data_IF_459863099798
#
_entry.id   IF_459863099798
#
_cell.length_a   1.000
_cell.length_b   1.000
_cell.length_c   1.000
_cell.angle_alpha   90.00
_cell.angle_beta   90.00
_cell.angle_gamma   90.00
#
_symmetry.space_group_name_H-M   'P 1'
#
loop_
_entity.id
_entity.type
_entity.pdbx_description
1 polymer ?
#
# COMPACT_ATOMS: atom_id res chain seq x y z
N UNK A 1 2.90 18.40 -0.28
CA UNK A 1 2.60 17.25 -0.87
C UNK A 1 2.29 17.01 -2.15
N UNK A 2 2.59 16.32 -3.25
CA UNK A 2 2.02 16.66 -5.02
C UNK A 2 1.11 16.84 -5.08
N UNK A 3 -0.04 16.15 -4.33
CA UNK A 3 -1.36 16.46 -4.75
C UNK A 3 -1.55 17.87 -4.44
N UNK A 4 -1.20 18.61 -3.09
CA UNK A 4 -1.14 20.10 -2.58
C UNK A 4 -0.36 20.67 -4.06
N UNK A 5 0.08 20.61 -4.54
CA UNK A 5 0.93 21.25 -5.25
C UNK A 5 -0.44 21.33 -6.48
N UNK A 6 -1.00 20.44 -6.96
CA UNK A 6 -2.21 20.32 -7.93
C UNK A 6 -3.15 21.64 -7.20
N UNK A 7 -3.68 21.64 -6.37
CA UNK A 7 -4.73 22.07 -5.57
C UNK A 7 -4.05 23.51 -5.48
N UNK A 8 -2.91 23.67 -5.00
CA UNK A 8 -2.50 25.52 -5.30
C UNK A 8 -2.41 25.49 -7.00
N UNK A 9 -1.82 24.90 -7.72
CA UNK A 9 -2.09 25.10 -9.47
C UNK A 9 -3.81 25.42 -9.52
N UNK A 10 -4.81 24.87 -8.97
CA UNK A 10 -6.13 25.17 -9.56
C UNK A 10 -6.72 26.56 -8.43
N UNK A 11 -6.46 26.49 -7.27
CA UNK A 11 -6.93 27.74 -6.67
C UNK A 11 -6.13 28.87 -6.37
N UNK A 12 -4.60 29.20 -6.10
CA UNK A 12 -3.69 30.09 -6.13
C UNK A 12 -3.82 29.94 -4.51
N UNK A 13 -4.25 29.35 -3.17
CA UNK A 13 -3.91 29.06 -1.92
C UNK A 13 -3.35 27.72 -1.43
N UNK A 14 -2.50 28.09 -0.69
CA UNK A 14 -1.93 26.87 0.12
C UNK A 14 -2.98 26.04 0.93
N UNK A 15 -3.16 25.15 0.98
CA UNK A 15 -3.95 23.68 1.97
C UNK A 15 -2.97 22.42 1.84
N UNK A 16 -3.61 21.48 2.86
CA UNK A 16 -3.19 19.71 2.84
C UNK A 16 -4.48 19.52 3.73
N UNK A 17 -4.53 18.34 3.55
CA UNK A 17 -5.68 17.70 4.49
C UNK A 17 -4.94 16.55 5.34
N UNK A 18 -5.48 16.01 5.99
CA UNK A 18 -5.36 15.18 7.35
C UNK A 18 -4.66 13.70 7.11
N UNK A 19 -5.21 13.24 5.48
CA UNK A 19 -4.39 11.80 5.52
C UNK A 19 -3.30 11.83 4.87
N UNK A 20 -3.47 12.89 3.94
CA UNK A 20 -1.56 13.04 3.78
C UNK A 20 -0.81 14.00 4.41
N UNK A 21 -1.06 14.88 5.05
CA UNK A 21 -0.23 15.65 5.82
C UNK A 21 0.11 14.39 7.00
N UNK A 22 -0.45 13.09 7.84
CA UNK A 22 -0.12 12.19 8.50
C UNK A 22 1.18 11.52 8.36
N UNK A 23 1.53 11.32 7.07
CA UNK A 23 2.55 11.10 6.64
C UNK A 23 3.77 11.97 6.64
N UNK A 24 4.04 13.18 7.26
CA UNK A 24 4.59 14.09 7.15
C UNK A 24 5.78 14.18 8.56
N UNK A 25 4.64 13.37 9.23
CA UNK A 25 5.31 13.24 10.35
C UNK A 25 5.45 14.43 11.79
N UNK A 26 4.78 15.51 11.08
CA UNK A 26 4.42 16.75 11.58
C UNK A 26 3.40 16.95 11.93
N UNK A 27 2.63 15.95 11.63
CA UNK A 27 0.84 15.99 12.17
C UNK A 27 0.48 15.56 13.69
N UNK A 28 0.06 16.10 14.10
CA UNK A 28 -0.50 15.32 15.41
C UNK A 28 -2.01 14.48 15.21
N UNK A 29 -1.72 13.33 14.39
CA UNK A 29 -2.91 12.58 14.35
C UNK A 29 -3.86 12.58 14.91
N UNK A 30 -4.11 12.22 16.36
CA UNK A 30 -5.10 12.02 17.62
C UNK A 30 -5.83 13.72 17.18
N UNK A 31 -5.47 14.85 17.48
CA UNK A 31 -6.06 15.84 17.14
C UNK A 31 -6.00 16.81 16.00
N UNK A 32 -5.45 16.19 14.87
CA UNK A 32 -5.60 15.82 13.23
C UNK A 32 -5.17 17.62 12.90
N UNK A 33 -4.00 18.16 13.80
CA UNK A 33 -3.06 19.51 13.11
C UNK A 33 -2.21 19.56 13.84
N UNK A 34 -1.59 20.53 12.95
CA UNK A 34 0.06 20.47 13.21
C UNK A 34 0.56 20.32 14.84
N UNK A 35 1.55 19.47 15.08
CA UNK A 35 2.15 19.11 16.08
C UNK A 35 3.18 20.62 16.85
N UNK A 36 2.31 21.12 17.88
CA UNK A 36 2.89 22.32 18.07
C UNK A 36 4.42 22.13 18.54
N UNK A 37 4.29 21.03 19.92
CA UNK A 37 5.39 20.49 20.68
C UNK A 37 6.38 19.86 19.63
N UNK A 38 6.37 19.47 18.74
CA UNK A 38 7.27 18.91 17.78
C UNK A 38 7.91 19.55 17.18
N UNK A 39 7.30 20.69 16.22
CA UNK A 39 7.33 21.90 15.41
C UNK A 39 8.59 23.18 16.42
N UNK A 40 8.07 23.22 17.70
CA UNK A 40 9.19 23.87 18.59
C UNK A 40 10.14 22.81 18.83
N UNK A 41 10.14 21.42 18.92
CA UNK A 41 11.45 21.20 19.43
C UNK A 41 12.61 20.74 17.62
N UNK A 42 12.08 20.82 16.65
CA UNK A 42 12.89 21.00 15.43
C UNK A 42 13.00 22.42 15.15
N UNK A 43 12.53 23.43 15.61
CA UNK A 43 12.73 24.75 15.20
C UNK A 43 12.40 25.57 14.29
N UNK A 44 11.25 24.35 13.69
CA UNK A 44 10.34 24.70 12.59
C UNK A 44 9.47 25.97 12.84
N UNK A 45 9.06 27.03 12.09
CA UNK A 45 8.12 28.26 11.85
C UNK A 45 6.71 27.70 11.23
N UNK A 46 5.47 27.53 12.61
CA UNK A 46 4.60 26.87 11.61
C UNK A 46 3.73 27.77 10.55
N UNK A 47 4.41 28.94 10.66
CA UNK A 47 3.56 29.97 9.82
C UNK A 47 4.32 29.24 7.86
N UNK A 48 5.57 28.52 8.01
CA UNK A 48 5.69 27.67 6.69
C UNK A 48 4.60 26.35 6.46
N UNK A 49 3.55 26.38 7.14
CA UNK A 49 2.96 25.05 7.18
C UNK A 49 1.33 25.29 6.72
N UNK A 50 0.94 25.03 5.90
CA UNK A 50 -0.41 25.49 5.01
C UNK A 50 -1.32 24.56 6.60
N UNK A 51 -2.48 25.54 6.02
CA UNK A 51 -3.94 25.12 6.58
C UNK A 51 -4.15 23.86 6.58
N UNK A 52 -4.59 23.03 7.43
CA UNK A 52 -5.27 21.56 7.29
C UNK A 52 -6.66 21.31 7.51
N UNK A 53 -7.18 20.65 6.39
CA UNK A 53 -8.57 20.28 5.76
C UNK A 53 -8.83 18.93 6.02
N UNK A 54 -10.36 18.21 6.83
CA UNK A 54 -10.82 16.89 6.56
C UNK A 54 -10.64 17.12 4.57
N UNK A 55 -10.45 15.52 4.28
CA UNK A 55 -10.13 15.46 2.61
C UNK A 55 -11.77 15.89 2.19
N UNK A 56 -12.96 16.02 2.87
CA UNK A 56 -13.78 16.57 1.81
C UNK A 56 -14.30 18.05 2.33
N UNK A 57 -13.46 18.73 3.12
CA UNK A 57 -13.93 20.15 2.90
C UNK A 57 -13.17 20.94 2.27
N UNK A 58 -14.08 21.67 1.36
CA UNK A 58 -13.63 22.82 0.48
C UNK A 58 -12.30 23.46 0.89
N UNK A 59 -11.95 23.43 0.40
CA UNK A 59 -10.39 24.32 0.88
C UNK A 59 -9.85 25.64 -0.25
N UNK A 60 -10.97 25.77 -0.97
CA UNK A 60 -10.34 27.25 -2.18
C UNK A 60 -11.70 26.83 -3.09
N UNK A 61 -11.67 27.65 -3.92
CA UNK A 61 -12.64 27.40 -5.33
C UNK A 61 -11.65 27.57 -6.74
N UNK A 62 -11.74 26.97 -7.63
CA UNK A 62 -11.49 27.16 -9.07
C UNK A 62 -10.77 28.41 -9.60
N UNK A 63 -9.43 28.84 -9.61
CA UNK A 63 -8.86 30.48 -10.03
C UNK A 63 -9.71 30.32 -11.20
N UNK A 64 -10.10 31.35 -12.16
CA UNK A 64 -10.28 31.85 -13.28
C UNK A 64 -9.54 31.74 -14.15
N UNK A 65 -7.80 31.81 -13.91
CA UNK A 65 -6.87 31.36 -14.94
C UNK A 65 -6.89 29.46 -14.94
N UNK A 66 -7.25 29.09 -13.87
CA UNK A 66 -7.08 27.47 -13.82
C UNK A 66 -8.43 26.90 -14.66
N UNK A 67 -9.41 27.81 -14.33
CA UNK A 67 -10.58 27.33 -14.97
C UNK A 67 -10.30 27.93 -16.89
N UNK A 68 -10.14 28.62 -16.79
CA UNK A 68 -9.96 29.12 -18.67
C UNK A 68 -8.99 28.12 -18.84
N UNK A 69 -8.01 27.60 -18.14
CA UNK A 69 -6.77 26.49 -18.66
C UNK A 69 -7.47 25.04 -19.20
N UNK A 70 -8.34 24.95 -18.35
CA UNK A 70 -9.24 23.23 -17.91
C UNK A 70 -10.61 23.53 -19.02
N UNK A 71 -11.16 24.59 -19.23
CA UNK A 71 -12.79 24.61 -20.13
C UNK A 71 -13.38 24.01 -18.83
N UNK A 72 -13.28 24.59 -17.94
CA UNK A 72 -14.60 24.57 -16.63
C UNK A 72 -14.80 25.88 -16.23
N UNK A 73 -15.72 26.79 -15.79
CA UNK A 73 -16.31 27.41 -14.75
C UNK A 73 -15.69 27.46 -13.89
N UNK A 74 -14.83 28.80 -13.72
CA UNK A 74 -14.91 29.33 -12.23
C UNK A 74 -15.38 29.31 -11.42
N UNK A 75 -15.05 29.04 -10.34
CA UNK A 75 -15.69 29.14 -8.58
C UNK A 75 -16.09 27.60 -8.35
N UNK A 76 -15.48 26.55 -9.13
CA UNK A 76 -16.02 25.41 -8.94
C UNK A 76 -15.48 25.09 -7.38
N UNK A 77 -16.09 24.52 -6.39
CA UNK A 77 -15.23 24.26 -5.05
C UNK A 77 -13.90 22.75 -5.41
N UNK A 78 -13.22 23.31 -4.47
CA UNK A 78 -11.81 22.36 -4.58
C UNK A 78 -11.95 21.70 -2.95
N UNK A 79 -12.15 20.27 -3.09
CA UNK A 79 -11.82 19.89 -1.91
C UNK A 79 -10.20 19.74 -1.20
N UNK A 80 -10.08 19.04 0.01
CA UNK A 80 -8.97 19.36 0.26
C UNK A 80 -7.98 17.69 -0.45
N UNK A 81 -8.72 16.74 -0.97
CA UNK A 81 -8.52 15.87 -1.54
C UNK A 81 -7.86 14.45 -0.37
N UNK A 82 -7.21 13.65 -0.76
CA UNK A 82 -6.59 12.20 -0.22
C UNK A 82 -5.10 11.82 -0.34
N UNK A 83 -4.50 11.66 0.78
CA UNK A 83 -3.13 10.54 0.03
C UNK A 83 -3.73 9.25 -0.63
N UNK A 84 -3.09 8.94 -0.80
CA UNK A 84 -3.12 7.84 -2.19
C UNK A 84 -3.49 6.40 -1.92
N UNK A 85 -3.29 6.38 -0.84
CA UNK A 85 -3.51 4.93 0.20
C UNK A 85 -4.84 5.59 1.07
N UNK A 86 -5.33 6.68 1.12
CA UNK A 86 -6.23 6.55 1.92
C UNK A 86 -7.92 7.04 0.57
N UNK A 87 -7.48 7.64 -0.36
CA UNK A 87 -8.35 7.85 -1.60
C UNK A 87 -8.68 6.77 -2.36
N UNK A 88 -7.71 5.49 -2.36
CA UNK A 88 -7.62 4.35 -3.02
C UNK A 88 -8.68 3.54 -2.00
N UNK A 89 -8.48 3.67 -0.57
CA UNK A 89 -9.61 2.62 0.51
C UNK A 89 -10.77 3.26 -0.02
N UNK A 90 -11.08 5.08 0.24
CA UNK A 90 -12.85 5.45 -0.14
C UNK A 90 -12.94 4.59 -1.36
N UNK A 91 -12.20 4.40 -2.36
CA UNK A 91 -12.78 4.23 -3.82
C UNK A 91 -12.68 2.39 -3.49
N UNK A 92 -12.51 1.81 -2.83
CA UNK A 92 -12.48 0.82 -2.80
C UNK A 92 -13.66 -0.20 -1.69
N UNK A 93 -14.53 1.48 -1.27
CA UNK A 93 -15.50 0.60 -0.09
C UNK A 93 -14.76 0.60 1.36
N UNK A 94 -13.42 0.76 1.66
CA UNK A 94 -13.01 0.55 2.92
C UNK A 94 -12.91 1.80 3.46
N UNK A 95 -14.60 1.91 4.31
CA UNK A 95 -14.99 3.25 5.16
C UNK A 95 -15.62 2.82 6.68
N UNK A 96 -15.52 1.51 7.02
CA UNK A 96 -15.94 0.90 7.97
C UNK A 96 -14.90 -0.25 8.37
N UNK A 97 -15.38 -0.06 10.18
CA UNK A 97 -14.15 -1.24 10.43
C UNK A 97 -14.57 -2.86 9.93
N UNK A 98 -14.09 -3.86 9.84
CA UNK A 98 -13.85 -5.11 9.15
C UNK A 98 -13.97 -5.36 8.04
N UNK A 99 -13.29 -4.30 7.02
CA UNK A 99 -13.02 -4.22 5.81
C UNK A 99 -11.78 -4.01 5.68
N UNK A 100 -10.66 -4.80 5.18
CA UNK A 100 -9.49 -4.73 4.88
C UNK A 100 -9.02 -4.50 3.41
N UNK A 101 -8.02 -3.54 2.48
CA UNK A 101 -7.26 -3.79 1.60
C UNK A 101 -6.14 -3.91 1.29
N UNK A 102 -5.71 -5.24 0.56
CA UNK A 102 -4.78 -5.32 0.31
C UNK A 102 -4.40 -5.31 -0.60
N UNK A 103 -3.20 -4.13 -1.02
CA UNK A 103 -2.84 -3.67 -2.26
C UNK A 103 -1.58 -4.64 -2.96
N UNK A 104 -1.22 -5.00 -3.79
CA UNK A 104 0.14 -5.60 -4.21
C UNK A 104 0.36 -5.65 -5.31
N UNK A 105 1.05 -4.36 -5.21
CA UNK A 105 1.97 -3.80 -6.84
C UNK A 105 3.31 -4.13 -6.53
N UNK A 106 4.43 -3.50 -6.82
CA UNK A 106 5.60 -3.37 -6.71
C UNK A 106 5.43 -3.25 -5.13
N UNK A 107 5.13 -2.34 -4.56
CA UNK A 107 5.27 -2.77 -2.78
C UNK A 107 4.12 -3.60 -2.30
N UNK A 108 3.94 -3.65 -1.73
CA UNK A 108 2.66 -4.05 -0.70
C UNK A 108 2.09 -3.88 0.31
N UNK A 109 1.03 -3.28 0.48
CA UNK A 109 0.07 -2.38 1.81
C UNK A 109 -1.23 -3.46 2.27
N UNK A 110 -1.00 -3.58 3.17
CA UNK A 110 -2.25 -3.64 4.00
C UNK A 110 -3.18 -2.36 4.83
N UNK A 111 -4.05 -2.28 3.88
CA UNK A 111 -4.67 -0.60 5.02
C UNK A 111 -6.07 -1.90 5.40
N UNK A 112 -6.32 -0.55 6.82
CA UNK A 112 -7.60 -1.52 7.54
C UNK A 112 -8.17 0.05 8.02
N UNK A 113 -9.61 0.24 8.25
CA UNK A 113 -10.13 1.31 8.65
C UNK A 113 -10.07 1.07 10.31
N UNK A 114 -10.20 2.27 10.99
CA UNK A 114 -9.99 2.46 12.61
C UNK A 114 -11.11 3.35 12.66
N UNK A 115 -12.60 3.25 13.55
CA UNK A 115 -12.82 4.21 14.07
C UNK A 115 -12.60 4.76 15.28
N UNK A 116 -11.52 4.56 15.61
CA UNK A 116 -10.32 5.02 16.64
C UNK A 116 -8.97 5.07 16.28
N UNK A 117 -8.19 6.63 16.91
CA UNK A 117 -7.15 6.33 17.29
C UNK A 117 -6.19 5.12 17.42
N UNK A 118 -5.28 4.06 16.99
CA UNK A 118 -4.70 2.67 17.69
C UNK A 118 -3.59 3.14 17.10
N UNK A 119 -2.44 2.83 17.96
CA UNK A 119 -0.97 2.89 17.73
C UNK A 119 -0.42 1.83 18.19
N UNK A 120 0.39 0.87 17.10
CA UNK A 120 1.13 -0.67 17.50
C UNK A 120 2.34 0.16 18.49
N UNK A 121 2.40 -0.46 19.85
CA UNK A 121 3.12 0.02 20.66
C UNK A 121 5.04 0.05 20.24
N UNK A 122 4.86 -1.46 19.71
CA UNK A 122 6.54 -1.66 18.61
C UNK A 122 6.18 -0.88 17.65
N UNK A 123 5.76 0.33 16.81
CA UNK A 123 5.94 1.01 16.05
C UNK A 123 5.82 0.46 14.30
N UNK A 124 5.67 -0.81 14.61
CA UNK A 124 5.61 -1.58 13.26
C UNK A 124 4.59 -1.51 12.21
N UNK A 125 3.73 -0.95 12.13
CA UNK A 125 3.03 -0.06 11.55
C UNK A 125 2.57 1.11 11.34
N UNK A 126 1.78 1.98 10.86
CA UNK A 126 2.01 3.30 10.65
C UNK A 126 -0.02 3.40 11.03
N UNK A 127 -0.07 4.89 11.63
CA UNK A 127 -1.45 4.98 12.18
C UNK A 127 -1.49 6.66 11.55
N UNK A 128 -2.51 6.78 10.37
CA UNK A 128 -2.47 8.04 10.27
C UNK A 128 -4.34 8.11 9.78
N UNK A 129 -4.59 9.44 10.02
CA UNK A 129 -6.01 10.16 9.82
C UNK A 129 -6.46 9.07 8.41
N UNK A 130 -7.30 8.86 8.54
CA UNK A 130 -8.56 8.33 7.02
C UNK A 130 -8.79 9.69 6.12
N UNK A 131 -9.47 9.31 5.24
CA UNK A 131 -10.01 10.46 4.42
C UNK A 131 -11.35 10.00 4.54
N UNK A 132 -12.06 9.30 5.08
CA UNK A 132 -13.17 10.00 6.45
C UNK A 132 -13.43 10.81 7.29
N UNK A 133 -14.06 11.55 7.39
CA UNK A 133 -13.60 12.53 8.48
C UNK A 133 -14.16 11.89 9.93
N UNK A 134 -13.05 12.19 10.97
CA UNK A 134 -13.20 12.03 12.47
C UNK A 134 -12.91 10.49 12.30
N UNK A 135 -12.16 9.38 11.39
CA UNK A 135 -11.89 8.50 11.42
C UNK A 135 -10.05 8.05 11.15
N UNK A 136 -9.46 6.88 10.78
CA UNK A 136 -8.30 6.52 11.06
C UNK A 136 -7.79 5.40 10.54
N UNK A 137 -6.83 5.16 9.99
CA UNK A 137 -6.74 3.78 9.34
C UNK A 137 -4.68 2.87 9.67
N UNK A 138 -4.97 1.90 9.98
CA UNK A 138 -3.51 1.36 10.07
C UNK A 138 -3.18 0.88 8.84
N UNK A 139 -1.64 0.55 8.78
CA UNK A 139 -1.39 0.58 7.34
C UNK A 139 -0.01 -0.36 7.57
N UNK A 140 0.06 -1.45 7.53
CA UNK A 140 1.52 -2.23 7.14
C UNK A 140 1.94 -2.68 5.49
N UNK A 141 3.54 -1.88 5.33
CA UNK A 141 3.86 -1.87 4.35
C UNK A 141 4.95 -3.29 3.87
N UNK A 142 5.14 -3.35 2.89
CA UNK A 142 5.67 -4.62 2.23
C UNK A 142 6.76 -3.73 1.11
N UNK A 143 8.41 -3.80 1.31
CA UNK A 143 8.75 -3.27 -0.10
C UNK A 143 8.78 -3.66 -1.28
N UNK A 144 8.94 -5.18 -1.59
CA UNK A 144 8.80 -5.98 -2.56
C UNK A 144 7.78 -7.05 -2.47
N UNK A 145 6.99 -6.77 -2.73
CA UNK A 145 5.40 -7.40 -2.91
C UNK A 145 5.76 -8.06 -4.57
N UNK A 146 4.72 -7.42 -4.97
CA UNK A 146 4.34 -7.93 -6.47
C UNK A 146 5.84 -7.56 -7.02
N UNK A 147 6.68 -6.83 -6.94
CA UNK A 147 7.99 -6.54 -7.13
C UNK A 147 8.88 -7.85 -7.34
N UNK A 148 9.06 -8.64 -6.06
CA UNK A 148 9.75 -9.75 -5.93
C UNK A 148 9.41 -10.66 -7.31
N UNK A 149 8.16 -11.13 -7.92
CA UNK A 149 7.53 -11.76 -8.83
C UNK A 149 8.62 -10.98 -10.24
N UNK A 150 8.32 -9.92 -10.15
CA UNK A 150 9.03 -8.70 -11.43
C UNK A 150 10.27 -9.00 -10.96
N UNK A 151 11.06 -8.70 -10.23
CA UNK A 151 12.74 -9.30 -10.02
C UNK A 151 13.05 -10.99 -10.74
N UNK A 152 11.94 -11.37 -10.61
CA UNK A 152 12.16 -12.91 -10.60
C UNK A 152 12.36 -13.01 -12.05
N UNK A 153 10.99 -12.39 -12.94
CA UNK A 153 10.90 -12.53 -14.20
C UNK A 153 11.74 -11.61 -15.39
N UNK A 154 12.28 -10.67 -14.56
CA UNK A 154 13.48 -9.74 -15.02
C UNK A 154 14.56 -10.33 -15.12
N UNK A 155 15.20 -10.98 -13.84
CA UNK A 155 16.92 -11.83 -13.66
C UNK A 155 16.99 -13.07 -13.85
N UNK A 156 15.81 -13.81 -14.05
CA UNK A 156 15.87 -15.17 -13.62
C UNK A 156 14.73 -16.18 -15.32
N UNK A 157 13.43 -15.08 -15.75
CA UNK A 157 12.83 -15.80 -16.09
C UNK A 157 12.71 -15.18 -17.65
N UNK A 158 13.75 -15.03 -18.19
CA UNK A 158 14.37 -14.93 -19.39
C UNK A 158 13.71 -15.21 -20.76
N UNK A 159 13.32 -16.91 -19.96
CA UNK A 159 12.72 -17.95 -21.23
C UNK A 159 11.45 -18.10 -21.22
N UNK A 160 11.01 -17.83 -20.29
CA UNK A 160 9.44 -17.69 -19.63
C UNK A 160 9.12 -15.95 -20.82
N UNK A 161 10.12 -15.32 -20.66
CA UNK A 161 9.90 -13.77 -21.48
C UNK A 161 9.94 -13.97 -22.67
N UNK A 162 10.75 -14.91 -23.64
CA UNK A 162 11.13 -14.94 -24.78
C UNK A 162 9.85 -16.14 -25.26
N UNK A 163 9.56 -17.04 -24.52
CA UNK A 163 7.96 -18.14 -24.82
C UNK A 163 7.20 -17.29 -24.72
N UNK A 164 6.52 -16.27 -23.91
CA UNK A 164 5.53 -15.20 -23.62
C UNK A 164 5.57 -14.36 -25.15
N UNK A 165 6.68 -13.67 -25.52
CA UNK A 165 7.24 -12.98 -26.58
C UNK A 165 6.21 -13.37 -27.96
N UNK A 166 6.59 -14.90 -27.95
CA UNK A 166 6.54 -15.64 -29.25
C UNK A 166 5.19 -16.30 -29.46
N UNK A 167 4.68 -15.98 -28.34
CA UNK A 167 3.19 -17.01 -28.17
C UNK A 167 2.41 -15.44 -28.03
N UNK A 168 2.93 -14.90 -27.81
CA UNK A 168 1.92 -13.18 -28.05
C UNK A 168 0.98 -13.32 -26.63
N UNK A 169 1.91 -13.72 -25.41
CA UNK A 169 0.84 -13.77 -24.16
C UNK A 169 1.72 -12.87 -23.14
N UNK A 170 0.89 -12.62 -21.69
CA UNK A 170 1.90 -11.51 -20.55
C UNK A 170 3.09 -13.16 -20.44
N UNK A 171 4.27 -12.80 -19.81
CA UNK A 171 4.75 -13.43 -19.31
C UNK A 171 4.37 -13.35 -17.75
N UNK A 172 3.93 -13.02 -16.95
CA UNK A 172 3.46 -13.68 -15.72
C UNK A 172 2.34 -14.33 -15.87
N UNK A 173 1.83 -14.83 -16.99
CA UNK A 173 0.52 -15.65 -17.05
C UNK A 173 1.41 -17.44 -16.79
N UNK A 174 2.47 -17.25 -17.78
CA UNK A 174 3.21 -18.35 -18.04
C UNK A 174 4.13 -18.38 -16.34
N UNK A 175 4.68 -17.55 -15.78
CA UNK A 175 5.38 -17.60 -14.47
C UNK A 175 3.83 -18.35 -13.87
N UNK A 176 2.80 -17.92 -13.99
CA UNK A 176 1.74 -18.24 -13.05
C UNK A 176 1.20 -19.83 -13.06
N UNK A 177 1.30 -19.97 -14.04
CA UNK A 177 1.27 -21.48 -14.86
C UNK A 177 2.09 -22.55 -14.50
N UNK A 178 3.61 -21.79 -13.98
CA UNK A 178 4.65 -22.78 -14.09
C UNK A 178 4.58 -23.11 -11.88
N UNK A 179 4.09 -21.45 -12.03
CA UNK A 179 3.91 -22.40 -9.79
C UNK A 179 2.80 -22.73 -9.70
N UNK A 180 1.93 -22.69 -10.38
CA UNK A 180 0.78 -23.38 -10.04
C UNK A 180 1.13 -25.26 -10.02
N UNK A 181 1.91 -25.62 -10.84
CA UNK A 181 2.71 -26.83 -10.85
C UNK A 181 3.31 -27.33 -9.86
N UNK A 182 3.85 -26.60 -8.95
CA UNK A 182 4.77 -26.46 -8.16
C UNK A 182 3.86 -27.27 -7.00
N UNK A 183 3.83 -27.82 -5.87
CA UNK A 183 3.43 -27.89 -4.48
C UNK A 183 3.33 -26.87 -4.03
N UNK A 184 1.77 -27.07 -2.86
CA UNK A 184 1.74 -25.96 -1.84
C UNK A 184 2.74 -26.26 -0.80
N UNK A 185 3.63 -24.48 -0.61
CA UNK A 185 4.78 -24.62 0.26
C UNK A 185 6.06 -24.94 -0.07
N UNK A 186 6.13 -24.79 -1.88
CA UNK A 186 7.33 -25.14 -2.66
C UNK A 186 8.11 -26.72 -1.89
N UNK A 187 7.68 -27.24 -1.37
CA UNK A 187 8.61 -28.51 -0.59
C UNK A 187 9.01 -28.04 0.57
N UNK A 188 9.02 -26.85 0.89
CA UNK A 188 10.18 -26.35 2.09
C UNK A 188 10.81 -25.68 1.11
N UNK A 189 10.90 -24.65 0.26
CA UNK A 189 11.69 -23.60 -0.19
C UNK A 189 10.72 -22.50 0.11
N UNK A 190 11.40 -21.68 0.90
CA UNK A 190 10.90 -20.04 1.50
C UNK A 190 11.79 -19.11 0.74
N UNK A 191 11.02 -18.08 0.49
CA UNK A 191 11.99 -16.74 -0.48
C UNK A 191 11.52 -15.85 0.78
N UNK A 192 12.12 -14.74 0.78
CA UNK A 192 12.07 -13.57 1.84
C UNK A 192 12.47 -12.72 1.07
N UNK A 193 11.53 -12.00 0.46
CA UNK A 193 10.78 -10.95 -0.57
C UNK A 193 11.71 -9.78 -0.20
N UNK A 194 12.75 -9.33 0.87
CA UNK A 194 13.61 -8.10 1.11
C UNK A 194 14.27 -7.77 0.23
N UNK A 195 14.62 -7.52 -0.91
CA UNK A 195 15.43 -7.11 -1.77
C UNK A 195 15.55 -5.57 -1.33
N UNK A 196 14.75 -4.96 -0.76
CA UNK A 196 15.07 -3.49 -1.16
C UNK A 196 15.14 -3.07 0.34
N UNK A 197 15.38 -4.02 1.43
CA UNK A 197 15.29 -3.93 2.88
C UNK A 197 13.58 -3.96 3.29
N UNK A 198 13.25 -4.07 4.42
CA UNK A 198 11.76 -4.11 4.64
C UNK A 198 11.60 -3.06 5.51
N UNK A 199 10.30 -2.54 5.80
CA UNK A 199 9.39 -1.83 6.46
C UNK A 199 8.48 -2.46 7.09
N UNK A 200 7.77 -2.98 7.25
CA UNK A 200 6.99 -3.89 8.13
C UNK A 200 6.96 -5.30 8.02
N UNK A 201 7.32 -6.18 9.21
CA UNK A 201 7.36 -6.11 10.12
C UNK A 201 8.75 -4.93 10.83
N UNK A 202 9.68 -5.38 10.09
CA UNK A 202 11.11 -4.93 10.63
C UNK A 202 11.75 -4.15 10.52
N UNK A 203 11.23 -2.78 10.03
CA UNK A 203 11.63 -1.97 9.92
C UNK A 203 13.49 -1.95 9.52
N UNK A 204 13.75 -2.88 8.59
CA UNK A 204 15.18 -2.77 8.54
C UNK A 204 15.71 -2.97 7.31
N UNK A 205 16.39 -1.70 6.81
CA UNK A 205 16.92 -1.28 5.51
C UNK A 205 18.09 -1.90 4.92
N UNK A 206 18.95 -3.00 6.19
CA UNK A 206 19.48 -4.07 5.56
C UNK A 206 19.32 -5.15 5.28
N UNK A 207 18.02 -5.42 5.82
CA UNK A 207 17.36 -6.78 5.16
C UNK A 207 17.64 -7.17 3.71
N UNK A 208 17.63 -8.37 3.52
CA UNK A 208 18.09 -8.52 2.32
C UNK A 208 16.96 -10.35 1.73
N UNK A 209 17.02 -10.08 0.39
CA UNK A 209 15.78 -11.15 -0.26
C UNK A 209 16.96 -12.17 -0.35
N UNK A 210 16.50 -13.57 -0.01
CA UNK A 210 17.10 -15.07 0.41
C UNK A 210 16.00 -16.40 0.28
N UNK A 211 16.54 -17.24 -0.53
CA UNK A 211 15.77 -18.61 -0.41
C UNK A 211 16.53 -19.52 0.54
N UNK A 212 15.51 -20.18 1.34
CA UNK A 212 15.75 -20.73 2.59
C UNK A 212 15.28 -22.54 2.13
N UNK A 213 15.96 -23.25 2.83
CA UNK A 213 15.49 -24.51 1.88
C UNK A 213 15.72 -25.47 0.64
N UNK A 214 16.83 -24.74 -0.26
CA UNK A 214 17.16 -24.97 -1.48
C UNK A 214 17.78 -26.54 -1.35
N UNK A 215 17.08 -27.08 -2.36
CA UNK A 215 17.64 -28.85 -2.37
C UNK A 215 17.98 -29.26 -3.86
N UNK A 216 18.31 -30.07 -4.32
CA UNK A 216 18.55 -31.01 -5.64
C UNK A 216 17.13 -31.19 -6.36
N UNK A 217 16.15 -30.86 -5.73
CA UNK A 217 14.61 -31.61 -5.64
C UNK A 217 13.83 -30.41 -6.86
N UNK A 218 14.21 -29.09 -5.88
CA UNK A 218 13.91 -27.56 -6.57
C UNK A 218 13.79 -27.55 -7.72
N UNK A 219 13.20 -27.25 -8.59
CA UNK A 219 13.57 -26.83 -10.12
C UNK A 219 12.39 -25.48 -9.91
N UNK A 220 12.18 -24.52 -10.99
CA UNK A 220 11.94 -23.50 -11.33
C UNK A 220 10.91 -23.03 -11.10
N UNK A 221 9.42 -24.57 -11.32
CA UNK A 221 7.99 -24.14 -10.72
C UNK A 221 7.93 -23.51 -9.33
N UNK A 222 8.83 -24.53 -8.13
CA UNK A 222 9.26 -24.16 -7.15
C UNK A 222 9.73 -22.69 -6.71
N UNK A 223 10.76 -22.44 -7.45
CA UNK A 223 11.51 -20.99 -7.45
C UNK A 223 10.22 -19.77 -7.36
N UNK A 224 8.67 -20.17 -8.58
CA UNK A 224 8.14 -19.09 -8.96
C UNK A 224 7.19 -19.23 -7.65
N UNK A 225 6.85 -20.30 -7.46
CA UNK A 225 5.63 -20.21 -6.32
C UNK A 225 5.98 -19.95 -4.87
N UNK A 226 7.50 -20.36 -4.24
CA UNK A 226 8.17 -19.93 -3.16
C UNK A 226 7.82 -18.17 -3.04
N UNK A 227 8.58 -17.39 -4.36
CA UNK A 227 8.45 -15.95 -4.50
C UNK A 227 7.47 -15.39 -4.43
N UNK A 228 5.76 -15.82 -4.92
CA UNK A 228 4.39 -16.15 -4.99
C UNK A 228 4.47 -15.56 -3.39
N UNK A 229 4.52 -17.18 -2.90
CA UNK A 229 4.34 -17.23 -1.32
C UNK A 229 4.54 -16.48 -0.74
N UNK A 230 6.27 -16.28 -0.42
CA UNK A 230 7.00 -15.13 0.20
C UNK A 230 6.13 -14.14 0.07
N UNK A 231 6.57 -13.60 -0.61
CA UNK A 231 5.51 -12.09 -0.50
C UNK A 231 4.18 -12.21 -0.17
N UNK A 232 3.36 -13.49 -0.22
CA UNK A 232 2.21 -13.33 0.24
C UNK A 232 2.21 -13.22 1.95
N UNK A 233 2.98 -14.41 2.17
CA UNK A 233 3.79 -14.50 4.29
C UNK A 233 3.74 -12.71 4.68
N UNK A 234 4.61 -12.39 3.71
CA UNK A 234 4.77 -11.14 3.96
C UNK A 234 3.86 -10.10 4.34
N UNK A 235 3.21 -9.99 3.23
CA UNK A 235 1.78 -9.41 3.58
C UNK A 235 0.63 -10.01 4.81
N UNK A 236 0.80 -10.90 4.63
CA UNK A 236 0.17 -11.77 6.00
C UNK A 236 0.60 -11.26 7.52
N UNK A 237 2.14 -11.00 7.52
CA UNK A 237 2.61 -10.13 8.65
C UNK A 237 2.51 -9.15 8.90
N UNK A 238 1.61 -8.50 8.21
CA UNK A 238 1.13 -7.16 7.95
C UNK A 238 -0.62 -7.24 8.74
N UNK A 239 -1.02 -8.48 8.09
CA UNK A 239 -2.24 -8.54 8.66
C UNK A 239 -2.40 -9.45 9.74
N UNK A 240 -1.69 -10.00 10.36
CA UNK A 240 -1.47 -10.92 11.96
C UNK A 240 -1.35 -9.44 12.79
N UNK A 241 -0.41 -8.35 12.60
CA UNK A 241 -0.09 -6.88 13.26
C UNK A 241 -1.79 -6.53 13.49
N UNK A 242 -2.38 -6.09 12.62
CA UNK A 242 -3.30 -5.75 12.60
C UNK A 242 -4.44 -6.34 13.49
N UNK A 243 -4.75 -7.48 13.18
CA UNK A 243 -5.83 -8.34 13.82
C UNK A 243 -4.83 -8.60 15.34
N UNK A 244 -3.82 -8.65 15.90
CA UNK A 244 -2.93 -8.18 16.97
C UNK A 244 -3.45 -6.63 17.80
N UNK A 245 -4.17 -5.89 16.77
CA UNK A 245 -4.53 -4.73 17.57
C UNK A 245 -5.80 -4.57 17.89
N UNK A 246 -6.56 -6.01 17.63
CA UNK A 246 -7.52 -5.80 17.76
C UNK A 246 -9.16 -5.23 16.57
N UNK A 247 -8.27 -5.07 15.77
CA UNK A 247 -9.15 -4.03 14.41
C UNK A 247 -9.49 -5.15 13.43
N UNK A 248 -10.77 -5.51 13.82
CA UNK A 248 -11.31 -7.06 13.32
C UNK A 248 -10.98 -6.69 11.80
N UNK A 249 -11.08 -8.07 11.23
CA UNK A 249 -10.76 -8.70 10.04
C UNK A 249 -11.60 -9.41 9.25
N UNK A 250 -13.01 -8.51 8.32
CA UNK A 250 -14.12 -9.87 7.92
C UNK A 250 -14.14 -10.19 6.63
N UNK A 251 -13.18 -9.07 5.89
CA UNK A 251 -13.35 -9.02 4.33
C UNK A 251 -12.01 -8.64 3.79
N UNK A 252 -11.25 -8.95 3.07
CA UNK A 252 -10.21 -8.84 2.20
C UNK A 252 -10.19 -8.23 0.95
N UNK A 253 -10.19 -6.92 0.28
CA UNK A 253 -10.19 -6.70 -0.18
C UNK A 253 -9.08 -6.41 -1.57
N UNK A 254 -8.99 -7.47 -2.06
CA UNK A 254 -7.56 -6.99 -3.36
C UNK A 254 -7.60 -6.32 -4.26
N UNK A 255 -6.07 -5.22 -4.36
CA UNK A 255 -6.24 -4.75 -5.48
C UNK A 255 -4.63 -4.69 -6.18
N UNK A 256 -4.33 -4.44 -7.05
CA UNK A 256 -2.85 -3.82 -8.01
C UNK A 256 -2.55 -5.24 -8.99
N UNK A 257 -1.25 -5.36 -9.08
CA UNK A 257 -0.95 -6.61 -10.45
C UNK A 257 -1.40 -8.38 -9.62
N UNK A 258 -0.74 -8.65 -8.25
CA UNK A 258 -1.01 -9.23 -7.43
C UNK A 258 -2.78 -10.31 -7.69
N UNK A 259 -3.56 -9.18 -7.68
CA UNK A 259 -4.90 -9.63 -8.03
C UNK A 259 -5.44 -9.61 -9.41
N UNK A 260 -4.75 -9.35 -10.38
CA UNK A 260 -5.30 -10.19 -11.55
C UNK A 260 -5.17 -11.37 -12.02
N UNK A 261 -4.51 -12.23 -11.36
CA UNK A 261 -4.23 -13.70 -11.58
C UNK A 261 -5.20 -14.43 -10.73
N UNK A 262 -6.33 -15.40 -11.53
CA UNK A 262 -7.11 -16.15 -10.39
C UNK A 262 -5.71 -16.87 -9.30
N UNK A 263 -5.14 -17.50 -9.69
CA UNK A 263 -3.93 -18.34 -9.01
C UNK A 263 -3.46 -17.54 -7.69
N UNK A 264 -2.86 -16.47 -7.94
CA UNK A 264 -2.46 -15.37 -6.66
C UNK A 264 -3.48 -15.20 -5.78
N UNK A 265 -4.49 -14.71 -6.48
CA UNK A 265 -5.97 -14.34 -5.60
C UNK A 265 -6.25 -15.76 -4.75
N UNK A 266 -6.10 -16.93 -5.33
CA UNK A 266 -6.32 -17.86 -4.23
C UNK A 266 -5.14 -18.37 -3.58
N UNK A 267 -3.87 -18.21 -3.76
CA UNK A 267 -2.72 -18.52 -2.88
C UNK A 267 -3.02 -17.16 -1.72
N UNK A 268 -3.23 -15.67 -2.18
CA UNK A 268 -3.48 -15.33 -0.91
C UNK A 268 -4.84 -15.39 0.08
N UNK A 269 -5.97 -15.91 -0.40
CA UNK A 269 -7.03 -16.40 0.42
C UNK A 269 -6.47 -17.65 1.10
N UNK A 270 -6.06 -18.50 0.68
CA UNK A 270 -5.26 -20.00 1.36
C UNK A 270 -4.05 -18.91 2.60
N UNK A 271 -3.35 -18.46 2.04
CA UNK A 271 -2.31 -17.93 3.23
C UNK A 271 -3.04 -17.42 4.47
N UNK A 272 -3.84 -16.07 3.70
CA UNK A 272 -4.76 -15.54 4.91
C UNK A 272 -5.07 -15.99 5.83
N UNK A 273 -6.03 -17.02 5.44
CA UNK A 273 -7.00 -17.85 5.70
C UNK A 273 -8.30 -16.93 6.04
N UNK A 274 -8.46 -16.30 4.93
CA UNK A 274 -9.81 -15.00 4.75
C UNK A 274 -10.66 -15.20 3.39
N UNK A 275 -11.94 -14.87 3.54
CA UNK A 275 -12.30 -14.44 2.27
C UNK A 275 -11.73 -13.23 1.19
N UNK A 276 -11.00 -13.09 0.07
CA UNK A 276 -10.60 -12.25 -0.53
C UNK A 276 -11.71 -11.86 -1.73
N UNK A 277 -11.90 -10.85 -2.14
CA UNK A 277 -12.33 -10.74 -3.43
C UNK A 277 -12.03 -9.17 -4.35
#
# INVERSE_FOLDING_TARGET
>A
LPKDYIRYRLTGEFATEVSDASGTLLLDVKNRRWSKPLLSKLDLDAGLLPSVYESEDVSGTLSAIAAAQLGLPAGVPVVGGGGDQAAGAVGNGIVKAGVISATMGTSGVVFAHSDEMQVDPLGRVHTFCHAVRGRWHVMGVVLSAGGSLQWYRNQLGQAEVELARQNGIDPYELLTQQAASAPVGSEGLYFLPYLTGERTPHADPYARGAWIGLSLRHGRPHLIRSVMEGATYAMKDCLEIIKGMEIPVREIRLSGGGARGPFWRQLQADIYGQKVC
#
